data_IF_500026974970
#
_entry.id   IF_500026974970
#
_cell.length_a   1.000
_cell.length_b   1.000
_cell.length_c   1.000
_cell.angle_alpha   90.00
_cell.angle_beta   90.00
_cell.angle_gamma   90.00
#
_symmetry.space_group_name_H-M   'P 1'
#
loop_
_entity.id
_entity.type
_entity.pdbx_description
1 polymer ?
#
# COMPACT_ATOMS: atom_id res chain seq x y z
N UNK A 1 -14.97 -27.08 18.27
CA UNK A 1 -16.28 -28.46 19.48
C UNK A 1 -15.67 -27.36 20.68
N UNK A 2 -15.02 -27.89 21.80
CA UNK A 2 -14.22 -26.95 22.80
C UNK A 2 -14.73 -26.02 23.10
N UNK A 3 -14.12 -24.80 22.44
CA UNK A 3 -14.04 -23.47 22.88
C UNK A 3 -14.86 -23.04 22.58
N UNK A 4 -16.11 -23.60 21.10
CA UNK A 4 -17.51 -22.91 21.02
C UNK A 4 -18.53 -22.81 21.93
N UNK A 5 -18.45 -23.90 22.81
CA UNK A 5 -19.20 -23.93 23.66
C UNK A 5 -18.68 -23.62 24.77
N UNK A 6 -17.65 -23.38 24.97
CA UNK A 6 -17.04 -21.95 26.39
C UNK A 6 -17.48 -20.85 25.93
N UNK A 7 -17.16 -20.28 24.96
CA UNK A 7 -17.63 -19.06 24.48
C UNK A 7 -19.03 -18.29 24.54
N UNK A 8 -19.78 -19.58 23.97
CA UNK A 8 -20.88 -19.30 24.08
C UNK A 8 -21.71 -19.87 25.80
N UNK A 9 -20.92 -20.49 26.33
CA UNK A 9 -21.10 -20.53 28.06
C UNK A 9 -20.85 -19.01 28.69
N UNK A 10 -20.06 -18.81 28.36
CA UNK A 10 -19.10 -16.95 28.40
C UNK A 10 -20.55 -15.93 28.36
N UNK A 11 -21.03 -16.27 26.69
CA UNK A 11 -21.60 -15.56 26.48
C UNK A 11 -23.04 -14.87 27.35
N UNK A 12 -23.84 -16.28 27.84
CA UNK A 12 -24.57 -16.56 28.01
C UNK A 12 -24.50 -16.41 29.95
N UNK A 13 -23.60 -16.34 30.36
CA UNK A 13 -23.03 -15.95 32.20
C UNK A 13 -23.36 -14.57 32.03
N UNK A 14 -22.78 -13.84 31.33
CA UNK A 14 -22.58 -12.60 31.17
C UNK A 14 -23.86 -11.88 30.37
N UNK A 15 -24.94 -12.45 30.01
CA UNK A 15 -26.17 -12.19 29.42
C UNK A 15 -25.82 -10.96 28.03
N UNK A 16 -24.83 -11.43 27.73
CA UNK A 16 -24.24 -10.05 26.41
C UNK A 16 -25.61 -11.30 25.21
N UNK A 17 -25.71 -10.04 24.44
CA UNK A 17 -26.64 -10.01 23.15
C UNK A 17 -26.08 -11.23 22.27
N UNK A 18 -26.62 -11.95 21.10
CA UNK A 18 -26.63 -12.66 20.59
C UNK A 18 -25.59 -12.57 19.40
N UNK A 19 -24.19 -12.39 19.41
CA UNK A 19 -23.22 -11.81 19.02
C UNK A 19 -22.02 -12.62 19.36
N UNK A 20 -21.36 -13.39 18.17
CA UNK A 20 -20.09 -14.06 18.69
C UNK A 20 -19.29 -13.36 19.11
N UNK A 21 -17.67 -13.89 19.81
CA UNK A 21 -16.81 -13.54 20.70
C UNK A 21 -16.29 -11.99 19.69
N UNK A 22 -15.93 -12.23 18.27
CA UNK A 22 -15.19 -12.20 17.59
C UNK A 22 -16.15 -10.71 16.98
N UNK A 23 -17.52 -10.27 17.00
CA UNK A 23 -18.10 -9.62 16.89
C UNK A 23 -17.85 -8.28 17.79
N UNK A 24 -17.94 -8.83 19.42
CA UNK A 24 -17.48 -8.14 20.60
C UNK A 24 -16.33 -7.34 20.37
N UNK A 25 -14.93 -8.56 19.81
CA UNK A 25 -13.78 -7.82 19.40
C UNK A 25 -13.65 -6.77 18.68
N UNK A 26 -14.63 -7.19 18.26
CA UNK A 26 -14.71 -5.64 16.69
C UNK A 26 -15.06 -3.79 17.13
N UNK A 27 -15.82 -4.33 18.43
CA UNK A 27 -16.06 -3.01 18.79
C UNK A 27 -15.73 -2.18 19.05
N UNK A 28 -14.35 -2.18 19.67
CA UNK A 28 -13.39 -0.89 20.10
C UNK A 28 -13.10 -0.27 17.84
N UNK A 29 -12.59 -1.41 17.68
CA UNK A 29 -12.37 -0.45 16.41
C UNK A 29 -13.45 0.07 15.63
N UNK A 30 -14.39 -0.22 15.70
CA UNK A 30 -16.36 0.20 15.33
C UNK A 30 -15.92 1.88 16.18
N UNK A 31 -16.05 1.51 17.03
CA UNK A 31 -16.08 2.96 18.38
C UNK A 31 -15.13 3.90 17.88
N UNK A 32 -13.99 3.85 17.76
CA UNK A 32 -13.10 4.48 17.70
C UNK A 32 -12.90 5.66 16.35
N UNK A 33 -13.78 4.73 15.30
CA UNK A 33 -13.91 5.73 13.81
C UNK A 33 -15.47 6.17 13.61
N UNK A 34 -16.84 5.97 14.69
CA UNK A 34 -17.90 6.50 15.32
C UNK A 34 -17.59 8.26 16.54
N UNK A 35 -16.44 8.17 16.44
CA UNK A 35 -16.32 9.28 17.25
C UNK A 35 -16.28 10.79 16.77
N UNK A 36 -15.59 10.92 15.54
CA UNK A 36 -15.24 11.73 14.33
C UNK A 36 -17.27 11.93 14.18
N UNK A 37 -17.51 11.29 13.57
CA UNK A 37 -19.07 11.54 12.99
C UNK A 37 -20.26 11.35 14.07
N UNK A 38 -19.70 11.08 15.63
CA UNK A 38 -20.67 12.06 16.37
C UNK A 38 -20.31 13.61 17.01
N UNK A 39 -18.90 13.49 16.97
CA UNK A 39 -18.62 14.95 16.95
C UNK A 39 -19.19 15.71 15.97
N UNK A 40 -18.78 15.64 14.75
CA UNK A 40 -19.50 16.36 13.51
C UNK A 40 -20.53 16.55 13.75
N UNK A 41 -21.77 15.82 13.83
CA UNK A 41 -23.61 15.96 14.16
C UNK A 41 -23.47 16.88 15.48
N UNK A 42 -22.33 16.61 16.71
CA UNK A 42 -23.11 17.47 17.36
C UNK A 42 -22.36 18.85 17.00
N UNK A 43 -21.23 19.19 16.71
CA UNK A 43 -20.82 21.01 15.76
C UNK A 43 -21.90 21.30 14.96
N UNK A 44 -22.49 20.45 14.05
CA UNK A 44 -23.36 21.01 13.80
C UNK A 44 -24.49 21.93 14.27
N UNK A 45 -24.86 21.42 15.55
CA UNK A 45 -25.96 21.81 16.15
C UNK A 45 -25.62 22.90 17.55
N UNK A 46 -24.20 22.90 17.42
CA UNK A 46 -23.74 24.13 18.93
C UNK A 46 -23.38 25.07 17.67
N UNK A 47 -24.04 26.06 18.12
CA UNK A 47 -23.54 27.82 17.86
C UNK A 47 -22.53 28.20 18.06
N UNK A 48 -22.14 29.08 17.43
CA UNK A 48 -20.80 29.32 17.37
C UNK A 48 -20.10 30.56 18.63
N UNK A 49 -21.45 30.91 19.20
CA UNK A 49 -21.13 31.77 20.49
C UNK A 49 -20.48 30.69 21.63
N UNK A 50 -21.39 29.31 21.97
CA UNK A 50 -21.76 28.03 22.66
C UNK A 50 -20.27 28.04 23.10
N UNK A 51 -20.03 27.72 24.69
CA UNK A 51 -18.99 27.77 25.13
C UNK A 51 -18.41 26.73 24.63
N UNK A 52 -19.40 25.27 24.68
CA UNK A 52 -18.75 24.19 24.14
C UNK A 52 -18.13 24.25 22.30
N UNK A 53 -18.19 24.99 21.79
CA UNK A 53 -17.89 25.54 19.95
C UNK A 53 -16.62 25.19 20.01
N UNK A 54 -15.68 25.83 20.67
CA UNK A 54 -14.19 25.82 20.22
C UNK A 54 -13.63 24.27 20.73
N UNK A 55 -14.18 23.54 21.71
CA UNK A 55 -13.70 22.28 22.21
C UNK A 55 -14.53 21.23 21.23
N UNK A 56 -15.76 21.43 20.91
CA UNK A 56 -16.40 20.15 20.39
C UNK A 56 -15.21 20.44 18.99
N UNK A 57 -15.02 21.33 18.28
CA UNK A 57 -14.33 21.78 17.44
C UNK A 57 -12.75 20.79 17.18
N UNK A 58 -12.77 21.41 18.59
CA UNK A 58 -10.84 21.21 18.77
C UNK A 58 -11.42 19.27 19.18
N UNK A 59 -12.02 18.93 19.24
CA UNK A 59 -12.42 17.07 20.31
C UNK A 59 -12.21 16.41 18.51
N UNK A 60 -13.20 17.38 17.97
CA UNK A 60 -13.70 16.14 16.00
C UNK A 60 -12.07 16.51 15.53
N UNK A 61 -11.24 17.19 15.19
CA UNK A 61 -9.63 17.49 14.46
C UNK A 61 -9.28 16.31 15.55
N UNK A 62 -8.77 16.49 16.77
CA UNK A 62 -7.92 15.14 17.50
C UNK A 62 -8.74 14.08 16.88
N UNK A 63 -10.05 13.89 17.32
CA UNK A 63 -10.55 12.31 16.80
C UNK A 63 -10.43 11.53 15.31
N UNK A 64 -10.56 12.82 14.50
CA UNK A 64 -10.25 12.33 13.35
C UNK A 64 -8.87 12.20 13.15
N UNK A 65 -7.68 12.95 13.50
CA UNK A 65 -6.05 12.53 13.66
C UNK A 65 -6.05 11.35 14.01
N UNK A 66 -6.43 11.13 15.30
CA UNK A 66 -6.41 9.46 16.11
C UNK A 66 -6.87 8.62 15.15
N UNK A 67 -8.06 8.45 14.70
CA UNK A 67 -8.51 7.57 13.55
C UNK A 67 -7.69 7.57 12.36
N UNK A 68 -7.14 8.73 11.77
CA UNK A 68 -6.26 8.81 10.46
C UNK A 68 -4.83 8.13 11.18
N UNK A 69 -3.91 8.04 12.04
CA UNK A 69 -3.10 7.55 12.69
C UNK A 69 -3.17 6.24 12.10
N UNK A 70 -4.14 5.98 13.79
CA UNK A 70 -4.55 4.37 13.80
C UNK A 70 -4.39 3.79 12.32
N UNK A 71 -5.32 4.19 11.17
CA UNK A 71 -5.30 3.71 9.93
C UNK A 71 -3.64 3.61 9.16
N UNK A 72 -3.16 4.57 9.36
CA UNK A 72 -1.86 4.68 8.91
C UNK A 72 -0.95 3.76 9.42
N UNK A 73 -0.75 3.34 10.61
CA UNK A 73 -0.01 2.53 11.96
C UNK A 73 -0.34 1.40 11.06
N UNK A 74 -1.20 0.89 11.09
CA UNK A 74 -2.20 -0.41 10.42
C UNK A 74 -1.57 -0.43 9.09
N UNK A 75 -1.56 0.29 8.07
CA UNK A 75 -1.07 0.45 6.36
C UNK A 75 0.26 0.02 6.38
N UNK A 76 1.11 1.08 7.47
CA UNK A 76 2.57 1.01 7.21
C UNK A 76 3.05 -0.67 7.55
N UNK A 77 2.14 -1.28 8.69
CA UNK A 77 2.00 -2.85 8.93
C UNK A 77 2.18 -3.57 7.83
N UNK A 78 0.98 -3.90 7.51
CA UNK A 78 0.81 -4.29 6.16
C UNK A 78 1.44 -4.29 5.14
N UNK A 79 2.21 -2.89 4.66
CA UNK A 79 2.84 -3.02 3.65
C UNK A 79 4.23 -3.28 4.25
N UNK A 80 4.76 -3.16 5.01
CA UNK A 80 6.16 -4.17 5.67
C UNK A 80 6.46 -5.10 4.76
N UNK A 81 5.50 -6.32 4.42
CA UNK A 81 6.04 -7.49 3.42
C UNK A 81 5.98 -6.81 2.37
N UNK A 82 4.87 -6.24 1.30
CA UNK A 82 5.13 -5.32 0.08
C UNK A 82 6.50 -4.52 -0.05
N UNK A 83 7.26 -3.68 0.90
CA UNK A 83 8.71 -3.35 0.80
C UNK A 83 9.44 -4.60 0.72
N UNK A 84 9.36 -5.49 1.45
CA UNK A 84 9.85 -6.49 1.64
C UNK A 84 10.32 -7.49 -0.07
N UNK A 85 8.78 -8.25 -0.25
CA UNK A 85 8.75 -8.29 -2.24
C UNK A 85 9.15 -7.51 -2.78
N UNK A 86 9.16 -5.94 -2.83
CA UNK A 86 9.69 -5.33 -3.65
C UNK A 86 11.18 -4.91 -3.83
N UNK A 87 11.72 -4.86 -2.70
CA UNK A 87 13.15 -5.09 -2.57
C UNK A 87 13.93 -6.48 -3.64
N UNK A 88 13.19 -7.39 -3.05
CA UNK A 88 13.89 -9.00 -3.57
C UNK A 88 13.33 -8.51 -5.50
N UNK A 89 12.63 -7.89 -6.09
CA UNK A 89 12.52 -7.61 -7.39
C UNK A 89 13.04 -7.12 -8.19
N UNK A 90 13.77 -6.15 -7.47
CA UNK A 90 14.96 -5.31 -7.82
C UNK A 90 16.32 -6.22 -8.01
N UNK A 91 16.90 -6.52 -9.12
CA UNK A 91 17.70 -7.19 -9.66
C UNK A 91 18.98 -6.40 -9.20
N UNK A 92 20.09 -7.62 -9.35
CA UNK A 92 21.58 -6.43 -9.48
C UNK A 92 21.78 -6.84 -11.06
N UNK A 93 22.42 -5.75 -11.51
CA UNK A 93 22.71 -5.57 -13.36
C UNK A 93 22.79 -6.67 -13.56
N UNK A 94 21.83 -6.85 -14.57
CA UNK A 94 22.37 -7.68 -15.71
C UNK A 94 20.98 -7.49 -16.89
N UNK A 95 20.49 -7.04 -16.87
CA UNK A 95 19.24 -6.80 -18.29
C UNK A 95 18.71 -5.41 -18.63
N UNK A 96 19.47 -4.46 -19.43
CA UNK A 96 18.70 -3.12 -19.31
C UNK A 96 17.26 -2.92 -20.78
N UNK A 97 16.90 -3.68 -21.10
CA UNK A 97 16.13 -4.11 -22.05
C UNK A 97 14.19 -3.83 -21.55
N UNK A 98 14.01 -3.88 -20.41
CA UNK A 98 12.93 -4.10 -19.85
C UNK A 98 12.66 -2.98 -19.46
N UNK A 99 11.64 -2.50 -19.83
CA UNK A 99 10.89 -1.19 -18.48
C UNK A 99 10.70 -1.23 -17.38
N UNK A 100 10.28 -2.61 -17.08
CA UNK A 100 9.28 -3.35 -15.83
C UNK A 100 10.90 -3.63 -14.88
N UNK A 101 11.74 -4.22 -14.87
CA UNK A 101 13.01 -3.96 -14.29
C UNK A 101 13.52 -2.86 -13.68
N UNK A 102 13.51 -2.78 -12.05
CA UNK A 102 14.57 -1.86 -11.55
C UNK A 102 15.77 -2.53 -11.09
N UNK A 103 16.54 -1.39 -11.39
CA UNK A 103 18.28 -1.46 -10.99
C UNK A 103 18.34 -1.33 -9.72
N UNK A 104 19.20 -1.44 -8.88
CA UNK A 104 19.28 -0.50 -7.36
C UNK A 104 20.92 0.38 -7.76
N UNK A 105 20.85 1.54 -7.62
CA UNK A 105 21.61 2.94 -8.03
C UNK A 105 22.43 3.23 -6.64
N UNK A 106 21.73 2.66 -5.08
CA UNK A 106 22.27 3.23 -4.11
C UNK A 106 20.87 4.01 -3.64
N UNK A 107 21.66 4.25 -2.21
CA UNK A 107 20.26 4.96 -1.48
C UNK A 107 21.13 6.00 -0.83
N UNK A 108 20.33 7.19 -0.08
CA UNK A 108 20.45 8.52 0.25
C UNK A 108 19.91 8.38 1.41
N UNK A 109 20.99 8.51 2.63
CA UNK A 109 20.44 8.92 4.26
C UNK A 109 20.02 10.19 4.76
N UNK A 110 18.41 10.24 4.67
CA UNK A 110 18.17 11.41 4.61
C UNK A 110 18.15 12.18 6.18
N UNK A 111 18.88 11.32 7.12
CA UNK A 111 18.88 11.80 8.53
C UNK A 111 20.18 13.18 8.19
N UNK A 112 20.89 12.88 7.55
CA UNK A 112 22.20 13.69 7.13
C UNK A 112 21.84 14.51 6.11
N UNK A 113 20.47 14.45 6.01
CA UNK A 113 20.13 15.81 4.40
C UNK A 113 19.45 17.00 4.67
N UNK A 114 19.36 17.80 4.17
CA UNK A 114 18.34 18.55 4.38
C UNK A 114 17.73 18.96 2.95
N UNK A 115 16.79 19.31 2.68
CA UNK A 115 16.27 19.86 1.71
C UNK A 115 16.30 21.16 1.16
N UNK A 116 17.02 21.75 0.27
CA UNK A 116 16.55 22.83 -0.17
C UNK A 116 15.44 23.42 -1.34
N UNK A 117 15.02 24.13 -1.39
CA UNK A 117 13.55 24.99 -2.53
C UNK A 117 14.60 25.63 -3.07
N UNK A 118 15.08 25.22 -4.64
CA UNK A 118 15.69 26.58 -5.36
C UNK A 118 14.47 26.74 -6.14
N UNK A 119 14.53 28.25 -6.56
CA UNK A 119 13.47 29.12 -7.85
C UNK A 119 14.35 28.63 -9.00
N UNK A 120 13.18 28.86 -10.03
CA UNK A 120 13.64 29.14 -11.20
C UNK A 120 14.47 29.63 -11.67
N UNK A 121 15.73 29.41 -12.43
CA UNK A 121 16.40 30.74 -12.69
C UNK A 121 18.58 29.85 -13.30
N UNK A 122 19.28 30.99 -12.79
CA UNK A 122 20.57 30.02 -12.54
C UNK A 122 21.22 29.44 -11.40
N UNK A 123 21.37 28.65 -11.18
CA UNK A 123 22.61 27.71 -10.20
C UNK A 123 24.16 28.25 -10.10
N UNK A 124 24.21 28.79 -9.09
CA UNK A 124 25.40 29.74 -8.81
C UNK A 124 26.59 28.26 -8.38
N UNK A 125 26.24 26.75 -8.01
CA UNK A 125 26.80 26.17 -7.37
C UNK A 125 27.07 25.15 -8.53
N UNK A 126 26.33 24.91 -9.23
CA UNK A 126 26.21 23.99 -10.29
C UNK A 126 26.25 24.59 -11.87
N UNK A 127 26.44 25.94 -12.24
CA UNK A 127 26.33 26.85 -12.93
C UNK A 127 25.24 26.52 -14.00
N UNK A 128 24.08 25.97 -14.03
CA UNK A 128 23.21 25.22 -14.85
C UNK A 128 22.04 25.81 -14.79
N UNK A 129 21.00 26.22 -15.69
CA UNK A 129 19.49 27.00 -15.55
C UNK A 129 19.02 25.87 -15.01
N UNK A 130 18.25 25.81 -14.28
CA UNK A 130 17.05 25.21 -13.41
C UNK A 130 16.17 25.48 -13.75
N UNK A 131 14.61 24.49 -14.17
CA UNK A 131 13.61 24.59 -13.80
C UNK A 131 13.47 23.27 -12.91
N UNK A 132 12.18 23.73 -11.71
CA UNK A 132 11.36 22.62 -11.40
C UNK A 132 12.41 21.94 -10.35
N UNK A 133 13.21 22.43 -9.94
CA UNK A 133 14.59 21.85 -9.27
C UNK A 133 14.53 22.17 -7.75
N UNK A 134 15.10 21.18 -7.09
CA UNK A 134 15.74 21.33 -5.52
C UNK A 134 16.95 20.38 -5.22
N UNK A 135 17.94 20.63 -4.25
CA UNK A 135 18.59 20.41 -3.46
C UNK A 135 18.59 19.50 -2.41
N UNK A 136 19.17 18.35 -2.40
CA UNK A 136 20.11 17.91 -1.09
C UNK A 136 20.91 18.15 -0.10
N UNK A 137 21.36 18.80 0.54
CA UNK A 137 22.46 19.62 1.03
C UNK A 137 22.59 18.50 2.31
N UNK A 138 24.05 18.09 2.58
CA UNK A 138 24.43 17.46 3.70
C UNK A 138 24.90 18.86 4.67
N UNK A 139 24.27 18.08 5.87
CA UNK A 139 23.94 19.16 7.56
C UNK A 139 25.96 19.36 7.94
N UNK A 140 26.69 17.93 7.35
CA UNK A 140 27.72 17.80 8.07
C UNK A 140 29.31 17.93 6.89
N UNK A 141 28.91 17.90 5.89
CA UNK A 141 29.60 17.94 4.78
C UNK A 141 29.13 19.03 3.28
N UNK A 142 30.25 19.44 2.76
CA UNK A 142 29.68 20.36 1.62
C UNK A 142 29.26 19.31 0.39
N UNK A 143 28.40 18.08 0.44
CA UNK A 143 28.34 16.71 -0.48
C UNK A 143 26.68 17.97 -0.50
N UNK A 144 26.67 18.01 -2.12
CA UNK A 144 25.01 18.69 -2.47
C UNK A 144 25.06 17.84 -3.62
N UNK A 145 23.38 17.47 -3.58
CA UNK A 145 22.77 16.24 -4.76
C UNK A 145 21.60 17.79 -5.20
N UNK A 146 21.75 17.38 -6.75
CA UNK A 146 20.90 18.29 -7.70
C UNK A 146 19.47 17.80 -8.38
N UNK A 147 18.53 17.68 -7.94
CA UNK A 147 16.95 17.05 -8.24
C UNK A 147 16.71 17.94 -9.03
N UNK A 148 15.52 17.20 -10.51
CA UNK A 148 14.93 17.92 -11.49
C UNK A 148 13.52 17.07 -11.31
N UNK A 149 12.45 17.90 -11.61
CA UNK A 149 11.34 17.36 -12.11
C UNK A 149 11.07 17.74 -12.82
N UNK A 150 10.02 16.79 -13.87
CA UNK A 150 9.50 17.18 -15.10
C UNK A 150 8.69 18.59 -14.95
N UNK A 151 7.74 18.22 -14.27
CA UNK A 151 6.86 19.19 -13.94
C UNK A 151 6.68 19.78 -12.58
N UNK A 152 6.11 20.85 -12.22
CA UNK A 152 5.96 21.71 -11.05
C UNK A 152 5.46 20.56 -10.05
N UNK A 153 4.06 20.55 -10.60
CA UNK A 153 3.40 19.57 -9.39
C UNK A 153 4.38 18.44 -8.84
N UNK A 154 5.07 17.74 -9.99
CA UNK A 154 6.06 16.61 -9.59
C UNK A 154 7.45 17.48 -8.12
N UNK A 155 7.82 18.42 -8.41
CA UNK A 155 8.32 19.27 -7.60
C UNK A 155 7.83 19.62 -6.02
N UNK A 156 6.68 20.01 -6.25
CA UNK A 156 5.32 20.35 -5.14
C UNK A 156 5.19 18.88 -4.71
N UNK A 157 5.09 17.73 -5.20
CA UNK A 157 4.65 16.33 -4.03
C UNK A 157 6.11 16.06 -3.60
N UNK A 158 7.54 15.96 -4.44
CA UNK A 158 8.31 15.86 -3.68
C UNK A 158 8.98 16.33 -2.36
N UNK A 159 8.73 17.96 -2.42
CA UNK A 159 9.50 18.78 -1.33
C UNK A 159 8.09 18.39 0.08
N UNK A 160 6.98 18.12 -0.50
CA UNK A 160 5.68 17.55 0.72
C UNK A 160 6.18 16.19 1.29
N UNK A 161 6.69 15.20 0.18
CA UNK A 161 7.14 13.94 0.79
C UNK A 161 8.02 14.26 1.98
N UNK A 162 9.21 14.85 1.15
CA UNK A 162 10.16 15.08 2.12
C UNK A 162 9.87 15.66 3.88
N UNK A 163 9.19 17.16 3.63
CA UNK A 163 8.06 17.45 4.67
C UNK A 163 7.50 16.74 5.60
N UNK A 164 6.51 15.41 4.82
CA UNK A 164 6.16 14.39 5.73
C UNK A 164 6.93 12.80 6.15
N UNK A 165 7.92 12.78 5.42
CA UNK A 165 8.81 12.09 5.92
C UNK A 165 9.97 12.15 7.14
N UNK A 166 10.13 13.87 7.04
CA UNK A 166 10.90 14.45 8.13
C UNK A 166 9.56 13.92 9.72
N UNK A 167 8.96 14.57 9.34
CA UNK A 167 7.79 14.85 10.27
C UNK A 167 7.13 13.65 11.17
N UNK A 168 6.93 12.27 9.83
CA UNK A 168 7.22 10.82 10.39
C UNK A 168 8.13 10.02 11.56
N UNK A 169 9.88 10.73 11.18
CA UNK A 169 10.34 10.44 12.24
C UNK A 169 10.58 10.66 13.47
N UNK A 170 10.03 12.21 13.48
CA UNK A 170 9.97 12.93 14.91
C UNK A 170 8.93 12.22 15.46
N UNK A 171 7.80 12.01 15.02
CA UNK A 171 6.61 11.58 15.55
C UNK A 171 7.07 9.96 16.12
N UNK A 172 7.68 8.95 15.06
CA UNK A 172 8.06 7.40 15.32
C UNK A 172 8.87 7.61 16.41
N UNK A 173 9.63 8.87 16.60
CA UNK A 173 10.95 8.57 17.50
C UNK A 173 10.78 9.16 18.93
N UNK A 174 9.23 10.63 19.26
CA UNK A 174 8.64 10.56 20.34
C UNK A 174 8.02 9.29 20.76
N UNK A 175 7.03 8.47 19.93
CA UNK A 175 6.30 7.76 20.42
C UNK A 175 7.26 6.37 20.92
N UNK A 176 8.24 6.40 20.65
CA UNK A 176 9.01 5.11 20.71
C UNK A 176 8.93 3.92 19.60
N UNK A 177 8.26 4.72 17.98
CA UNK A 177 8.18 3.23 17.42
C UNK A 177 9.22 2.73 16.62
N UNK A 178 9.78 1.79 16.83
CA UNK A 178 10.06 1.06 16.22
C UNK A 178 9.35 -0.33 15.29
N UNK A 179 10.00 -1.06 13.98
CA UNK A 179 9.72 -1.89 13.39
C UNK A 179 10.37 -2.94 14.46
N UNK A 180 9.91 -4.15 15.07
CA UNK A 180 10.15 -5.18 15.50
C UNK A 180 11.08 -6.01 14.80
N UNK A 181 12.42 -6.12 15.47
CA UNK A 181 12.80 -7.37 15.05
C UNK A 181 12.30 -8.57 14.23
N UNK A 182 11.07 -9.07 15.27
CA UNK A 182 10.43 -10.25 14.81
C UNK A 182 9.33 -10.02 13.41
N UNK A 183 8.22 -8.81 13.10
CA UNK A 183 8.13 -8.42 12.02
C UNK A 183 9.29 -8.18 10.81
N UNK A 184 10.57 -7.47 11.02
CA UNK A 184 10.95 -7.52 9.75
C UNK A 184 11.18 -9.50 9.67
N UNK A 185 11.80 -9.90 10.42
CA UNK A 185 11.88 -11.76 10.14
C UNK A 185 10.51 -12.53 9.45
N UNK A 186 9.44 -11.69 9.48
CA UNK A 186 8.39 -12.56 9.19
C UNK A 186 8.20 -11.89 7.69
N UNK A 187 8.84 -10.97 7.44
CA UNK A 187 8.18 -10.44 6.25
C UNK A 187 9.73 -11.07 5.28
N UNK A 188 10.76 -10.93 5.78
CA UNK A 188 11.78 -11.60 5.12
C UNK A 188 11.27 -13.55 4.66
N UNK A 189 10.57 -13.70 5.79
CA UNK A 189 10.33 -15.13 5.46
C UNK A 189 9.03 -15.36 4.15
N UNK A 190 8.19 -14.53 4.18
CA UNK A 190 7.31 -13.99 2.77
C UNK A 190 7.75 -14.33 1.85
N UNK A 191 8.90 -13.35 1.63
CA UNK A 191 9.74 -13.11 0.52
C UNK A 191 10.06 -14.48 -0.11
N UNK A 192 11.06 -15.35 0.99
CA UNK A 192 11.43 -16.25 0.27
C UNK A 192 10.54 -17.66 0.09
N UNK A 193 9.35 -17.62 0.43
CA UNK A 193 8.41 -18.72 0.89
C UNK A 193 7.68 -18.00 -0.92
N UNK A 194 8.02 -17.03 -1.40
CA UNK A 194 7.26 -16.36 -3.11
C UNK A 194 8.18 -17.23 -3.81
N UNK A 195 9.66 -16.64 -3.32
CA UNK A 195 10.95 -16.95 -4.40
C UNK A 195 10.93 -18.85 -4.43
N UNK A 196 10.52 -19.11 -3.52
CA UNK A 196 10.78 -20.51 -3.71
C UNK A 196 9.23 -21.12 -4.45
N UNK A 197 8.24 -20.64 -4.42
CA UNK A 197 7.20 -20.76 -5.10
C UNK A 197 7.70 -21.25 -6.94
N UNK A 198 7.83 -19.54 -6.89
CA UNK A 198 8.42 -19.40 -8.89
C UNK A 198 9.53 -20.39 -8.85
N UNK A 199 10.39 -20.83 -7.99
CA UNK A 199 11.72 -21.78 -8.41
C UNK A 199 11.39 -23.40 -7.96
N UNK A 200 9.49 -23.86 -8.17
CA UNK A 200 9.70 -25.17 -8.21
C UNK A 200 8.63 -25.61 -9.75
N UNK A 201 8.93 -24.80 -10.72
CA UNK A 201 8.00 -24.92 -11.72
C UNK A 201 9.76 -24.80 -12.99
N UNK A 202 10.74 -25.03 -12.73
CA UNK A 202 11.89 -25.37 -13.63
C UNK A 202 12.26 -26.83 -13.51
N UNK A 203 10.98 -27.57 -13.50
CA UNK A 203 11.53 -29.21 -13.87
C UNK A 203 10.96 -29.15 -15.42
N UNK A 204 12.81 -28.92 -16.21
CA UNK A 204 12.88 -29.53 -17.49
C UNK A 204 11.82 -29.35 -18.53
N UNK A 205 11.56 -28.63 -19.06
CA UNK A 205 11.20 -28.42 -20.52
C UNK A 205 12.53 -28.64 -21.45
N UNK A 206 12.40 -29.99 -21.71
CA UNK A 206 12.79 -29.97 -23.43
C UNK A 206 12.14 -29.82 -24.22
N UNK A 207 12.45 -28.97 -25.61
CA UNK A 207 11.61 -28.35 -26.26
C UNK A 207 11.17 -29.82 -27.10
N UNK A 208 10.23 -29.46 -27.92
CA UNK A 208 9.63 -30.69 -28.54
C UNK A 208 10.77 -30.72 -29.99
N UNK A 209 11.55 -31.65 -29.90
CA UNK A 209 12.52 -31.95 -31.23
C UNK A 209 11.84 -31.98 -32.30
N UNK A 210 11.71 -30.73 -33.39
CA UNK A 210 11.59 -30.57 -35.07
C UNK A 210 12.41 -31.43 -35.19
N UNK A 211 11.87 -32.28 -36.35
CA UNK A 211 12.69 -33.03 -37.46
C UNK A 211 12.89 -31.39 -38.68
N UNK A 212 14.09 -31.90 -39.08
CA UNK A 212 14.74 -30.85 -40.11
C UNK A 212 13.88 -30.93 -41.53
N UNK A 213 13.19 -29.48 -42.01
CA UNK A 213 12.43 -29.47 -42.85
C UNK A 213 13.48 -30.20 -44.23
N UNK A 214 12.48 -31.38 -45.01
CA UNK A 214 12.88 -31.74 -46.27
C UNK A 214 12.32 -30.44 -47.10
N UNK A 215 13.55 -30.50 -48.53
CA UNK A 215 13.87 -29.62 -49.03
C UNK A 215 12.29 -29.63 -50.16
N UNK A 216 11.50 -28.64 -51.29
CA UNK A 216 10.86 -28.34 -51.69
C UNK A 216 10.96 -29.14 -53.30
N UNK A 217 10.23 -29.92 -53.50
CA UNK A 217 9.97 -30.56 -54.65
C UNK A 217 7.85 -30.30 -55.21
N UNK A 218 7.87 -29.71 -56.16
CA UNK A 218 7.42 -28.89 -57.01
C UNK A 218 5.50 -29.52 -56.80
N UNK A 219 4.77 -28.61 -56.92
CA UNK A 219 3.41 -28.37 -57.89
C UNK A 219 2.67 -29.41 -58.32
N UNK A 220 1.47 -29.20 -57.41
CA UNK A 220 0.17 -29.79 -58.06
C UNK A 220 -1.15 -29.91 -57.24
N UNK A 221 -2.21 -28.95 -57.33
CA UNK A 221 -3.67 -29.23 -57.35
C UNK A 221 -4.13 -28.54 -56.29
N UNK A 222 -4.81 -27.38 -55.89
CA UNK A 222 -5.70 -27.04 -55.27
C UNK A 222 -7.04 -27.85 -55.48
N UNK A 223 -7.37 -28.94 -54.43
CA UNK A 223 -9.17 -28.96 -54.27
C UNK A 223 -9.42 -29.17 -52.79
N UNK A 224 -10.19 -28.21 -52.64
CA UNK A 224 -10.87 -28.19 -51.36
C UNK A 224 -12.22 -29.08 -50.94
N UNK A 225 -12.45 -29.44 -50.13
CA UNK A 225 -13.45 -30.23 -49.56
C UNK A 225 -14.43 -29.56 -48.18
N UNK A 226 -15.40 -29.24 -48.18
CA UNK A 226 -16.59 -28.68 -47.27
C UNK A 226 -16.67 -29.93 -46.05
N UNK A 227 -16.80 -29.43 -44.64
CA UNK A 227 -16.92 -30.65 -43.56
C UNK A 227 -17.24 -29.42 -42.58
N UNK A 228 -18.23 -28.93 -41.93
CA UNK A 228 -18.70 -28.60 -40.11
C UNK A 228 -18.07 -29.10 -39.28
N UNK A 229 -17.40 -28.50 -38.31
CA UNK A 229 -17.92 -28.52 -37.21
C UNK A 229 -17.44 -27.69 -36.12
N UNK A 230 -18.37 -27.12 -35.02
CA UNK A 230 -18.58 -26.38 -34.43
C UNK A 230 -17.41 -26.23 -33.45
N UNK A 231 -16.57 -24.74 -32.95
CA UNK A 231 -15.33 -24.87 -31.85
C UNK A 231 -16.03 -24.30 -31.15
N UNK A 232 -16.11 -24.33 -29.62
CA UNK A 232 -16.69 -24.22 -28.28
C UNK A 232 -16.03 -22.60 -27.85
N UNK A 233 -16.84 -21.46 -28.26
CA UNK A 233 -16.78 -20.37 -27.57
C UNK A 233 -16.32 -20.47 -26.28
N UNK A 234 -14.92 -20.45 -25.68
CA UNK A 234 -14.49 -20.58 -24.37
C UNK A 234 -14.98 -19.28 -23.97
N UNK A 235 -15.77 -18.57 -22.80
CA UNK A 235 -16.13 -17.86 -22.59
C UNK A 235 -15.46 -17.65 -21.09
N UNK A 236 -14.43 -16.99 -21.26
CA UNK A 236 -13.80 -16.16 -19.76
C UNK A 236 -14.91 -15.42 -19.10
N UNK A 237 -15.71 -16.15 -18.03
CA UNK A 237 -16.76 -15.25 -16.72
C UNK A 237 -15.16 -14.40 -16.05
N UNK A 238 -15.35 -13.22 -15.91
CA UNK A 238 -14.43 -12.53 -15.28
C UNK A 238 -15.31 -12.95 -13.42
N UNK A 239 -13.63 -13.29 -12.61
CA UNK A 239 -14.15 -13.35 -10.97
C UNK A 239 -15.09 -12.30 -10.56
N UNK A 240 -16.33 -12.45 -9.63
CA UNK A 240 -17.10 -11.72 -9.60
C UNK A 240 -15.76 -10.74 -7.94
N UNK A 241 -15.94 -9.55 -8.05
CA UNK A 241 -14.93 -9.16 -7.20
C UNK A 241 -16.62 -9.34 -5.84
N UNK A 242 -15.13 -10.09 -5.15
CA UNK A 242 -16.10 -9.96 -3.21
C UNK A 242 -16.44 -8.51 -3.00
N UNK A 243 -18.13 -8.83 -2.89
CA UNK A 243 -17.79 -7.39 -2.11
C UNK A 243 -17.38 -7.90 -0.49
N UNK A 244 -16.80 -6.75 -0.16
CA UNK A 244 -16.31 -7.25 1.87
C UNK A 244 -18.08 -7.29 2.64
N UNK A 245 -17.85 -8.40 3.26
CA UNK A 245 -19.28 -7.60 4.23
C UNK A 245 -19.11 -6.48 5.14
N UNK A 246 -17.97 -6.05 5.00
CA UNK A 246 -17.54 -4.60 5.82
C UNK A 246 -18.51 -3.67 6.13
N UNK A 247 -19.00 -3.16 4.48
CA UNK A 247 -19.93 -2.10 4.50
C UNK A 247 -21.16 -2.48 5.28
N UNK A 248 -22.09 -4.25 5.41
CA UNK A 248 -22.82 -4.29 5.41
C UNK A 248 -23.79 -4.40 7.10
N UNK A 249 -22.95 -4.19 8.04
CA UNK A 249 -23.28 -4.09 8.88
C UNK A 249 -23.28 -2.44 10.27
N UNK A 250 -22.89 -1.50 9.23
CA UNK A 250 -23.19 -0.34 10.18
C UNK A 250 -24.87 -0.19 10.56
N UNK A 251 -25.36 -0.59 10.09
CA UNK A 251 -27.05 -0.57 10.78
C UNK A 251 -27.18 -1.07 11.94
N UNK A 252 -26.74 -2.35 12.34
CA UNK A 252 -26.84 -3.50 13.13
C UNK A 252 -26.88 -2.81 14.66
N UNK A 253 -26.16 -2.09 14.97
CA UNK A 253 -25.41 -1.95 16.17
C UNK A 253 -25.36 -0.02 16.35
N UNK A 254 -26.90 0.14 16.48
CA UNK A 254 -27.24 1.18 16.36
C UNK A 254 -28.12 1.62 17.33
N UNK A 255 -28.38 1.82 18.65
CA UNK A 255 -29.86 1.87 19.32
C UNK A 255 -30.31 3.38 18.90
N UNK A 256 -30.80 3.68 17.77
CA UNK A 256 -31.22 4.85 17.73
C UNK A 256 -32.35 4.66 17.27
N UNK A 257 -33.28 4.21 18.25
CA UNK A 257 -35.01 4.72 17.66
C UNK A 257 -35.58 5.84 17.63
N UNK A 258 -35.98 6.28 16.66
CA UNK A 258 -36.77 7.82 16.89
C UNK A 258 -38.05 7.59 17.39
#
# INVERSE_FOLDING_TARGET
>A
SRYQHFFEACRLLQQMIDIAIDGFLLTPVQKICKYPLQLAELLKYTAQDHSDYRYVAAALAVMRNVTQQINERKRRLENIDKIAQWQASVLDWEDLIRRDILYYKGRIDMDKYEVIDIEDGRDDDFNVSMKNAFKLHNKETEEVHLFFAKKLEEKIRWLRAFREERKMVQEDEKIGFEISENQKRQAAMTVRKASKQKGVNSARSVPPSYPPPQDPLNQGQYLVPDGIAQSQVFEFTEPKRSQSPFWQNFSRLTPFKK
#
